data_IF_819844933532
#
_entry.id   IF_819844933532
#
_cell.length_a   1.000
_cell.length_b   1.000
_cell.length_c   1.000
_cell.angle_alpha   90.00
_cell.angle_beta   90.00
_cell.angle_gamma   90.00
#
_symmetry.space_group_name_H-M   'P 1'
#
loop_
_entity.id
_entity.type
_entity.pdbx_description
1 polymer ?
#
# COMPACT_ATOMS: atom_id res chain seq x y z
N UNK A 1 -47.28 21.34 1.15
CA UNK A 1 -45.98 21.62 -0.05
C UNK A 1 -44.70 22.10 0.63
N UNK A 2 -44.04 21.74 1.49
CA UNK A 2 -42.98 22.04 1.93
C UNK A 2 -41.76 21.00 1.67
N UNK A 3 -40.89 21.25 0.89
CA UNK A 3 -39.83 20.47 0.54
C UNK A 3 -38.40 19.76 1.72
N UNK A 4 -38.68 18.69 1.73
CA UNK A 4 -37.57 17.96 2.52
C UNK A 4 -35.94 18.26 1.71
N UNK A 5 -35.26 18.98 2.41
CA UNK A 5 -33.85 19.81 2.04
C UNK A 5 -32.92 18.51 2.66
N UNK A 6 -32.84 17.70 1.14
CA UNK A 6 -32.08 16.30 1.42
C UNK A 6 -30.39 16.73 0.71
N UNK A 7 -29.69 17.63 0.95
CA UNK A 7 -28.58 18.21 0.43
C UNK A 7 -27.33 18.20 1.45
N UNK A 8 -27.69 17.56 2.72
CA UNK A 8 -26.32 17.39 3.37
C UNK A 8 -25.92 15.85 3.66
N UNK A 9 -26.48 14.92 2.45
CA UNK A 9 -25.67 13.64 2.63
C UNK A 9 -24.72 12.77 1.42
N UNK A 10 -24.15 14.45 0.94
CA UNK A 10 -23.02 13.68 -0.11
C UNK A 10 -21.56 13.59 0.56
N UNK A 11 -21.33 13.75 1.61
CA UNK A 11 -19.79 13.06 2.32
C UNK A 11 -20.38 12.55 3.47
N UNK A 12 -20.22 11.45 2.53
CA UNK A 12 -19.89 9.54 3.39
C UNK A 12 -18.90 10.14 4.85
N UNK A 13 -19.35 9.64 5.50
CA UNK A 13 -18.83 8.92 6.89
C UNK A 13 -17.33 9.15 6.15
N UNK A 14 -16.20 10.04 7.15
CA UNK A 14 -14.57 10.53 6.54
C UNK A 14 -14.34 8.73 7.13
N UNK A 15 -14.78 8.07 7.97
CA UNK A 15 -14.34 6.83 8.88
C UNK A 15 -14.25 6.05 7.71
N UNK A 16 -14.64 5.90 6.18
CA UNK A 16 -14.32 4.62 5.07
C UNK A 16 -13.62 4.72 5.15
N UNK A 17 -12.61 5.65 5.02
CA UNK A 17 -11.04 5.92 4.34
C UNK A 17 -9.95 5.15 5.91
N UNK A 18 -10.44 5.24 6.73
CA UNK A 18 -9.20 4.76 8.11
C UNK A 18 -9.16 3.37 7.95
N UNK A 19 -7.71 3.43 7.63
CA UNK A 19 -7.46 1.77 7.78
C UNK A 19 -7.46 1.10 9.08
N UNK A 20 -7.74 0.54 9.41
CA UNK A 20 -7.95 -0.04 10.85
C UNK A 20 -6.96 -1.39 10.92
N UNK A 21 -6.18 -1.76 9.87
CA UNK A 21 -5.13 -3.09 10.06
C UNK A 21 -3.86 -2.59 9.28
N UNK A 22 -2.60 -2.72 9.70
CA UNK A 22 -1.20 -2.43 8.43
C UNK A 22 -0.39 -3.69 8.48
N UNK A 23 0.39 -4.09 7.20
CA UNK A 23 1.12 -4.53 7.45
C UNK A 23 2.68 -4.50 6.97
N UNK A 24 4.10 -4.45 7.37
CA UNK A 24 5.19 -4.78 6.45
C UNK A 24 5.48 -5.59 5.27
N UNK A 25 5.97 -5.25 4.32
CA UNK A 25 5.97 -6.03 3.44
C UNK A 25 7.46 -5.68 2.78
N UNK A 26 8.42 -6.28 1.94
CA UNK A 26 9.53 -6.36 1.44
C UNK A 26 9.76 -7.00 0.10
N UNK A 27 10.34 -6.65 -0.79
CA UNK A 27 10.60 -7.61 -1.80
C UNK A 27 12.11 -6.98 -2.40
N UNK A 28 12.57 -7.59 -3.51
CA UNK A 28 13.66 -7.46 -4.09
C UNK A 28 13.08 -8.10 -5.87
N UNK A 29 13.94 -7.31 -6.68
CA UNK A 29 13.58 -7.79 -8.04
C UNK A 29 14.65 -7.28 -9.13
N UNK A 30 14.89 -8.53 -9.67
CA UNK A 30 16.49 -8.20 -10.66
C UNK A 30 16.13 -8.95 -12.13
N UNK A 31 16.15 -7.67 -13.04
CA UNK A 31 15.66 -7.79 -14.38
C UNK A 31 16.76 -6.70 -15.02
N UNK A 32 16.74 -6.64 -16.35
CA UNK A 32 17.51 -6.01 -17.41
C UNK A 32 16.83 -4.54 -17.23
N UNK A 33 15.24 -4.86 -17.94
CA UNK A 33 14.16 -3.79 -18.05
C UNK A 33 13.64 -3.35 -16.12
N UNK A 34 13.95 -2.19 -16.39
CA UNK A 34 13.48 -1.60 -14.88
C UNK A 34 12.19 -1.78 -14.52
N UNK A 35 10.84 -2.06 -15.67
CA UNK A 35 9.43 -2.21 -15.02
C UNK A 35 9.54 -3.56 -14.49
N UNK A 36 9.79 -4.50 -15.32
CA UNK A 36 10.17 -5.86 -15.04
C UNK A 36 10.53 -5.94 -13.59
N UNK A 37 11.74 -5.46 -13.29
CA UNK A 37 12.67 -5.76 -12.23
C UNK A 37 11.94 -5.15 -11.45
N UNK A 38 11.14 -4.10 -11.05
CA UNK A 38 10.11 -3.52 -10.12
C UNK A 38 8.88 -4.31 -9.93
N UNK A 39 8.25 -5.26 -10.97
CA UNK A 39 7.40 -6.07 -10.58
C UNK A 39 7.41 -7.05 -9.78
N UNK A 40 8.42 -7.82 -10.42
CA UNK A 40 9.35 -8.64 -9.87
C UNK A 40 9.45 -8.40 -8.26
N UNK A 41 9.98 -7.27 -7.55
CA UNK A 41 10.25 -7.05 -6.46
C UNK A 41 8.47 -6.32 -5.77
N UNK A 42 7.48 -6.45 -6.28
CA UNK A 42 6.27 -6.03 -5.81
C UNK A 42 5.63 -7.71 -5.88
N UNK A 43 5.98 -8.84 -6.82
CA UNK A 43 5.80 -10.14 -6.49
C UNK A 43 6.86 -10.88 -5.31
N UNK A 44 7.78 -10.39 -4.80
CA UNK A 44 8.21 -11.22 -4.40
C UNK A 44 7.85 -10.24 -2.40
N UNK A 45 7.47 -9.20 -2.66
CA UNK A 45 6.59 -8.79 -1.47
C UNK A 45 5.58 -8.96 -1.66
N UNK A 46 4.88 -10.15 -2.24
CA UNK A 46 3.23 -10.36 -2.29
C UNK A 46 2.31 -9.60 -2.30
N UNK A 47 2.21 -8.45 -3.44
CA UNK A 47 1.54 -7.24 -3.56
C UNK A 47 1.52 -6.79 -5.08
N UNK A 48 1.93 -7.43 -6.06
CA UNK A 48 2.16 -7.22 -7.27
C UNK A 48 0.36 -7.37 -7.53
N UNK A 49 -0.44 -8.10 -7.25
CA UNK A 49 -1.29 -8.16 -7.71
C UNK A 49 -2.80 -6.73 -6.85
N UNK A 50 -2.29 -6.08 -6.61
CA UNK A 50 -2.63 -4.96 -6.21
C UNK A 50 -2.52 -3.95 -7.01
N UNK A 51 -3.81 -2.90 -7.08
CA UNK A 51 -3.67 -1.25 -7.55
C UNK A 51 -3.20 -0.50 -6.65
N UNK A 52 -1.72 -0.35 -6.27
CA UNK A 52 -1.11 0.53 -5.25
C UNK A 52 -1.26 1.85 -5.51
N UNK A 53 -1.82 2.88 -4.09
CA UNK A 53 -2.07 3.93 -4.03
C UNK A 53 -0.83 4.36 -3.28
N UNK A 54 0.29 5.21 -3.40
CA UNK A 54 0.59 6.00 -2.60
C UNK A 54 0.34 6.99 -1.94
N UNK A 55 -0.04 6.56 -0.31
CA UNK A 55 0.25 7.76 0.53
C UNK A 55 1.12 8.61 1.26
N UNK A 56 0.82 9.82 2.27
CA UNK A 56 1.76 10.33 2.92
C UNK A 56 1.87 8.78 4.35
N UNK A 57 2.96 8.99 4.81
CA UNK A 57 3.62 8.20 5.70
C UNK A 57 3.04 8.55 7.28
N UNK A 58 1.37 8.47 7.45
CA UNK A 58 0.98 8.66 8.72
C UNK A 58 0.69 7.43 9.61
N UNK A 59 0.45 7.26 9.88
CA UNK A 59 -0.35 5.29 10.55
C UNK A 59 -1.61 6.45 11.36
N UNK A 60 -2.75 5.97 11.25
CA UNK A 60 -3.87 6.17 12.15
C UNK A 60 -4.04 5.99 13.58
N UNK A 61 -4.48 6.30 14.38
CA UNK A 61 -4.57 5.88 15.49
C UNK A 61 -5.53 4.70 15.57
N UNK A 62 -5.26 3.62 16.74
CA UNK A 62 -5.60 2.55 17.10
C UNK A 62 -5.43 1.37 15.91
N UNK A 63 -5.08 1.96 14.50
CA UNK A 63 -4.36 1.06 13.62
C UNK A 63 -3.59 -0.19 14.19
N UNK A 64 -3.59 -1.47 13.78
CA UNK A 64 -2.94 -2.71 14.02
C UNK A 64 -2.48 -3.09 13.36
N UNK A 65 -1.04 -3.09 14.04
CA UNK A 65 -0.41 -3.88 13.04
C UNK A 65 -0.42 -5.47 13.12
N UNK A 66 0.04 -5.86 11.80
CA UNK A 66 -0.34 -7.73 11.61
C UNK A 66 0.39 -7.95 10.87
N UNK A 67 0.67 -9.70 10.76
CA UNK A 67 1.92 -10.04 10.17
C UNK A 67 1.35 -9.69 8.16
N UNK A 68 1.83 -10.03 7.56
CA UNK A 68 1.45 -10.19 5.87
C UNK A 68 0.88 -11.06 5.64
N UNK A 69 0.80 -12.22 6.32
CA UNK A 69 0.00 -13.25 6.12
C UNK A 69 -1.43 -12.79 6.59
N UNK A 70 -1.86 -12.74 7.77
CA UNK A 70 -3.14 -11.73 8.28
C UNK A 70 -3.45 -10.99 7.39
N UNK A 71 -2.76 -10.03 7.07
CA UNK A 71 -3.09 -8.89 6.60
C UNK A 71 -3.62 -9.00 5.07
N UNK A 72 -3.11 -10.44 4.06
CA UNK A 72 -3.28 -10.77 2.68
C UNK A 72 -4.87 -11.49 2.94
N UNK A 73 -5.47 -11.68 4.19
CA UNK A 73 -6.41 -12.53 4.04
C UNK A 73 -7.64 -11.50 3.67
N UNK A 74 -7.01 -10.11 4.25
CA UNK A 74 -8.69 -9.10 4.27
C UNK A 74 -8.00 -8.35 2.33
N UNK A 75 -7.59 -8.94 1.54
CA UNK A 75 -7.07 -8.28 0.19
C UNK A 75 -7.64 -8.92 -1.00
N UNK A 76 -8.47 -8.30 -1.48
CA UNK A 76 -8.55 -8.85 -3.28
C UNK A 76 -7.50 -8.65 -4.33
N UNK A 77 -7.40 -9.75 -4.95
CA UNK A 77 -6.44 -9.28 -6.08
C UNK A 77 -7.52 -8.21 -6.91
N UNK A 78 -6.52 -6.87 -7.56
CA UNK A 78 -7.07 -6.06 -8.08
C UNK A 78 -7.81 -5.39 -7.17
N UNK A 79 -7.61 -4.79 -6.35
CA UNK A 79 -8.15 -4.55 -4.93
C UNK A 79 -7.05 -3.26 -5.08
N UNK A 80 -7.69 -1.95 -4.65
CA UNK A 80 -7.24 -0.88 -4.25
C UNK A 80 -6.24 -1.02 -3.13
N UNK A 81 -5.17 -0.80 -3.05
CA UNK A 81 -4.19 -0.96 -1.30
C UNK A 81 -3.23 0.27 -1.29
N UNK A 82 -3.65 1.34 -0.18
CA UNK A 82 -3.08 2.30 -0.01
C UNK A 82 -1.95 2.01 0.88
N UNK A 83 -0.98 2.21 0.23
CA UNK A 83 0.31 1.73 0.70
C UNK A 83 1.32 3.20 1.36
N UNK A 84 2.55 2.95 1.93
CA UNK A 84 3.50 3.41 2.32
C UNK A 84 4.57 2.91 1.52
N UNK A 85 5.33 3.29 0.48
CA UNK A 85 6.20 2.84 -0.49
C UNK A 85 7.87 3.48 -0.41
N UNK A 86 9.09 2.72 0.20
CA UNK A 86 10.13 3.30 0.17
C UNK A 86 10.31 2.38 -1.18
N UNK A 87 11.49 2.75 -2.02
CA UNK A 87 12.05 2.14 -2.86
C UNK A 87 13.29 2.74 -3.37
N UNK A 88 14.22 1.96 -4.11
CA UNK A 88 15.70 2.37 -4.26
C UNK A 88 16.16 1.63 -5.39
N UNK A 89 16.56 1.74 -6.61
CA UNK A 89 16.94 0.99 -7.84
C UNK A 89 18.40 1.86 -8.40
N UNK A 90 19.06 0.32 -9.18
CA UNK A 90 20.12 0.73 -9.34
C UNK A 90 20.14 -0.05 -10.95
N UNK A 91 21.27 0.10 -11.64
CA UNK A 91 21.48 -0.56 -12.88
C UNK A 91 22.96 -0.81 -13.08
N UNK A 92 23.73 -0.35 -11.73
CA UNK A 92 25.06 -0.61 -11.47
C UNK A 92 25.17 -1.90 -11.31
N UNK A 93 26.03 -2.83 -11.84
CA UNK A 93 26.60 -4.82 -11.66
C UNK A 93 26.79 -4.30 -9.97
N UNK A 94 26.60 -5.06 -8.93
CA UNK A 94 27.18 -5.58 -8.01
C UNK A 94 27.17 -4.66 -7.06
N UNK A 95 26.47 -3.35 -7.16
CA UNK A 95 25.53 -2.31 -6.08
C UNK A 95 24.60 -2.43 -5.34
N UNK A 96 25.22 -2.74 -4.20
CA UNK A 96 24.34 -2.83 -3.08
C UNK A 96 23.43 -1.98 -2.81
N UNK A 97 22.00 -2.13 -3.01
CA UNK A 97 20.84 -0.92 -2.16
C UNK A 97 19.59 -1.75 -1.64
N UNK A 98 18.84 -0.74 -0.86
CA UNK A 98 18.39 -0.86 0.26
C UNK A 98 16.95 -0.33 0.41
N UNK A 99 15.80 -0.38 0.64
CA UNK A 99 14.94 0.22 1.36
C UNK A 99 14.15 -0.08 2.21
N UNK A 100 13.54 0.70 3.13
CA UNK A 100 13.26 0.75 4.07
C UNK A 100 12.10 1.26 4.48
N UNK A 101 11.12 1.23 5.33
CA UNK A 101 10.36 1.70 6.36
C UNK A 101 9.97 1.39 7.50
N UNK A 102 9.46 2.65 8.09
CA UNK A 102 9.72 2.67 9.86
C UNK A 102 8.65 3.21 10.30
N UNK A 103 8.19 2.98 11.80
CA UNK A 103 7.03 3.11 12.29
C UNK A 103 7.69 3.52 13.55
N UNK A 104 7.28 5.14 13.66
CA UNK A 104 7.53 5.82 14.78
C UNK A 104 6.58 5.42 16.17
#
# INVERSE_FOLDING_TARGET
>A
MEGGNNTTKFFSDASSFVAKMIFFTKGKGLHKEYLTSFELALRDAAISDLNLVSVSSIMPPECKTVTREEGRKHLLPGQIAFTVMAKSATNEPNRLIAASIGLA
#
